data_IF_373597937602
#
_entry.id   IF_373597937602
#
_cell.length_a   1.000
_cell.length_b   1.000
_cell.length_c   1.000
_cell.angle_alpha   90.00
_cell.angle_beta   90.00
_cell.angle_gamma   90.00
#
_symmetry.space_group_name_H-M   'P 1'
#
loop_
_entity.id
_entity.type
_entity.pdbx_description
1 polymer ?
#
# COMPACT_ATOMS: atom_id res chain seq x y z
N UNK A 1 -1.01 14.64 -14.88
CA UNK A 1 0.40 14.03 -14.08
C UNK A 1 1.65 15.22 -13.96
N UNK A 2 2.43 14.58 -15.19
CA UNK A 2 3.74 14.98 -14.94
C UNK A 2 3.84 16.42 -15.54
N UNK A 3 3.08 17.01 -15.88
CA UNK A 3 2.93 18.58 -16.15
C UNK A 3 2.64 19.25 -14.84
N UNK A 4 1.78 18.78 -14.21
CA UNK A 4 1.86 19.40 -12.64
C UNK A 4 2.76 19.49 -12.24
N UNK A 5 3.24 18.48 -12.08
CA UNK A 5 4.61 18.33 -11.28
C UNK A 5 5.80 18.56 -11.93
N UNK A 6 5.91 19.21 -12.92
CA UNK A 6 6.58 20.51 -13.69
C UNK A 6 6.83 21.78 -13.35
N UNK A 7 5.77 21.86 -12.98
CA UNK A 7 5.41 23.63 -12.43
C UNK A 7 5.80 23.69 -10.84
N UNK A 8 5.51 22.50 -10.28
CA UNK A 8 6.34 22.84 -8.69
C UNK A 8 7.78 22.97 -8.52
N UNK A 9 7.87 23.62 -7.67
CA UNK A 9 9.20 23.94 -7.42
C UNK A 9 10.05 23.40 -6.18
N UNK A 10 11.07 23.25 -6.00
CA UNK A 10 11.94 22.87 -4.93
C UNK A 10 12.01 23.64 -4.10
N UNK A 11 11.75 23.67 -2.64
CA UNK A 11 12.24 24.72 -1.92
C UNK A 11 13.41 25.02 -1.41
N UNK A 12 14.50 24.20 -2.10
CA UNK A 12 15.99 24.32 -1.02
C UNK A 12 16.88 23.26 -2.11
N UNK A 13 17.96 23.46 -1.86
CA UNK A 13 19.03 22.70 -2.47
C UNK A 13 19.09 21.60 -2.02
N UNK A 14 18.90 20.79 -2.52
CA UNK A 14 19.38 18.91 -2.93
C UNK A 14 21.06 18.13 -3.03
N UNK A 15 21.54 17.98 -2.33
CA UNK A 15 23.15 17.84 -2.48
C UNK A 15 22.61 15.70 -2.34
N UNK A 16 22.87 15.52 -3.21
CA UNK A 16 22.50 13.85 -3.81
C UNK A 16 24.10 13.45 -3.52
N UNK A 17 24.98 13.95 -4.05
CA UNK A 17 26.68 13.33 -4.12
C UNK A 17 27.25 14.71 -4.12
N UNK A 18 28.66 14.95 -4.05
CA UNK A 18 29.70 15.81 -3.89
C UNK A 18 29.49 16.56 -5.65
N UNK A 19 28.83 15.94 -6.24
CA UNK A 19 29.05 16.41 -7.92
C UNK A 19 27.17 16.48 -8.74
N UNK A 20 26.85 15.79 -7.68
CA UNK A 20 25.32 16.05 -8.19
C UNK A 20 24.42 16.75 -7.24
N UNK A 21 23.79 17.80 -7.43
CA UNK A 21 22.66 18.66 -6.87
C UNK A 21 21.56 18.92 -7.88
N UNK A 22 20.31 19.21 -6.92
CA UNK A 22 19.36 19.63 -7.71
C UNK A 22 18.48 21.15 -6.84
N UNK A 23 19.22 22.22 -7.27
CA UNK A 23 19.16 23.62 -6.74
C UNK A 23 17.58 23.71 -6.17
N UNK A 24 17.52 24.83 -5.52
CA UNK A 24 16.03 25.41 -5.03
C UNK A 24 15.65 26.17 -6.52
N UNK A 25 13.83 25.88 -6.55
CA UNK A 25 13.54 26.84 -7.42
C UNK A 25 13.33 26.24 -9.03
N UNK A 26 14.14 24.73 -8.76
CA UNK A 26 14.12 23.97 -9.97
C UNK A 26 12.35 23.00 -9.84
N UNK A 27 12.27 22.50 -10.84
CA UNK A 27 11.01 21.70 -11.26
C UNK A 27 11.28 20.28 -10.21
N UNK A 28 10.21 20.11 -9.25
CA UNK A 28 10.55 19.05 -8.35
C UNK A 28 10.11 17.47 -9.19
N UNK A 29 10.34 17.67 -10.69
CA UNK A 29 10.53 16.29 -11.51
C UNK A 29 12.32 16.21 -11.65
N UNK A 30 12.81 17.07 -11.48
CA UNK A 30 14.04 16.90 -11.54
C UNK A 30 14.58 15.77 -10.44
N UNK A 31 14.30 15.88 -9.41
CA UNK A 31 14.59 14.92 -8.34
C UNK A 31 14.20 13.52 -8.60
N UNK A 32 12.91 13.50 -9.39
CA UNK A 32 12.44 12.40 -10.21
C UNK A 32 13.70 11.89 -10.80
N UNK A 33 13.70 12.09 -12.41
CA UNK A 33 14.93 12.09 -13.33
C UNK A 33 16.12 12.02 -12.44
N UNK A 34 16.73 12.70 -11.71
CA UNK A 34 17.99 12.07 -10.60
C UNK A 34 17.77 10.61 -10.02
N UNK A 35 16.98 10.16 -9.50
CA UNK A 35 16.84 9.15 -9.05
C UNK A 35 16.27 7.92 -10.26
N UNK A 36 16.01 8.12 -11.13
CA UNK A 36 16.44 7.52 -12.37
C UNK A 36 17.16 7.07 -12.91
N UNK A 37 18.11 8.34 -13.28
CA UNK A 37 19.61 8.48 -13.96
C UNK A 37 20.56 7.84 -13.10
N UNK A 38 20.37 8.10 -11.71
CA UNK A 38 21.09 7.54 -10.60
C UNK A 38 20.42 6.44 -9.64
N UNK A 39 19.86 5.42 -9.90
CA UNK A 39 19.70 3.96 -9.06
C UNK A 39 20.33 4.36 -7.49
N UNK A 40 21.23 4.47 -6.87
CA UNK A 40 21.97 4.40 -5.97
C UNK A 40 21.15 5.49 -4.99
N UNK A 41 20.91 6.84 -5.63
CA UNK A 41 20.35 8.04 -5.19
C UNK A 41 18.53 7.95 -4.90
N UNK A 42 18.11 6.67 -5.54
CA UNK A 42 16.95 6.56 -5.28
C UNK A 42 15.85 6.56 -4.34
N UNK A 43 16.77 6.17 -3.05
CA UNK A 43 16.09 6.04 -2.04
C UNK A 43 15.75 7.62 -1.24
N UNK A 44 17.22 8.17 -1.29
CA UNK A 44 16.92 10.35 -1.06
C UNK A 44 16.36 10.73 -2.27
N UNK A 45 16.25 10.42 -3.17
CA UNK A 45 15.14 11.41 -3.86
C UNK A 45 13.66 10.94 -4.08
N UNK A 46 13.28 9.49 -3.77
CA UNK A 46 11.91 9.04 -2.79
C UNK A 46 11.55 10.51 -1.64
N UNK A 47 12.37 10.48 -0.89
CA UNK A 47 12.64 11.21 0.40
C UNK A 47 12.37 12.75 0.39
N UNK A 48 13.02 12.94 -0.74
CA UNK A 48 13.40 14.12 -1.37
C UNK A 48 11.98 15.26 -2.50
N UNK A 49 11.41 13.82 -3.12
CA UNK A 49 10.15 13.92 -3.57
C UNK A 49 8.70 14.36 -2.32
N UNK A 50 9.11 12.94 -1.53
CA UNK A 50 8.02 13.14 -0.46
C UNK A 50 7.58 14.76 0.41
N UNK A 51 8.77 15.23 0.63
CA UNK A 51 8.70 16.13 1.45
C UNK A 51 8.47 17.50 0.54
N UNK A 52 8.81 17.26 -0.85
CA UNK A 52 8.31 18.33 -1.90
C UNK A 52 6.38 18.48 -1.88
N UNK A 53 6.59 16.92 -2.06
CA UNK A 53 5.28 16.62 -1.99
C UNK A 53 3.80 17.11 -1.22
N UNK A 54 4.63 17.09 0.40
CA UNK A 54 3.37 17.39 1.65
C UNK A 54 3.74 18.83 1.49
N UNK A 55 4.41 19.37 1.44
CA UNK A 55 4.75 21.47 1.42
C UNK A 55 3.78 22.08 0.13
N UNK A 56 3.51 21.33 -1.24
CA UNK A 56 3.04 22.18 -2.00
C UNK A 56 1.65 21.23 -1.79
N UNK A 57 1.23 20.14 -0.78
CA UNK A 57 -0.17 20.29 -1.04
C UNK A 57 -0.56 21.01 0.05
N UNK A 58 -0.02 21.39 1.40
CA UNK A 58 -0.06 22.41 2.32
C UNK A 58 0.19 24.08 1.69
N UNK A 59 0.69 24.20 0.90
CA UNK A 59 0.80 25.26 -0.03
C UNK A 59 -1.05 25.05 -0.51
N UNK A 60 -1.40 24.66 -0.76
CA UNK A 60 -2.54 24.28 -2.09
C UNK A 60 -2.12 24.55 -3.26
N UNK A 61 -0.88 23.89 -3.62
CA UNK A 61 -0.60 24.09 -5.10
C UNK A 61 -0.64 22.84 -5.80
N UNK A 62 -1.16 21.69 -5.10
CA UNK A 62 -1.44 20.27 -5.48
C UNK A 62 -2.43 19.71 -4.26
N UNK A 63 -3.48 19.09 -4.76
CA UNK A 63 -3.82 17.63 -3.79
C UNK A 63 -3.26 16.89 -3.49
N UNK A 64 -2.81 15.98 -2.73
CA UNK A 64 -2.38 14.62 -2.80
C UNK A 64 -2.97 13.83 -1.92
N UNK A 65 -2.98 12.58 -2.92
CA UNK A 65 -3.28 11.26 -1.83
C UNK A 65 -2.58 10.07 -2.02
N UNK A 66 -2.32 9.53 -0.56
CA UNK A 66 -1.20 8.84 -0.28
C UNK A 66 -1.96 7.36 -0.25
N UNK A 67 -2.03 6.51 -0.87
CA UNK A 67 -2.52 5.18 -0.51
C UNK A 67 -1.46 4.52 -0.99
N UNK A 68 -1.18 3.04 0.55
CA UNK A 68 -0.34 2.40 1.02
C UNK A 68 -0.94 1.49 1.19
N UNK A 69 -0.62 0.19 0.30
CA UNK A 69 -1.06 -1.11 0.44
C UNK A 69 0.21 -1.73 1.64
N UNK A 70 -0.24 -2.79 2.50
CA UNK A 70 0.64 -3.41 3.27
C UNK A 70 0.96 -2.42 4.29
N UNK A 71 0.57 -1.55 4.50
CA UNK A 71 0.81 -0.10 5.33
C UNK A 71 1.75 -0.80 6.90
N UNK A 72 0.87 -2.24 7.27
CA UNK A 72 1.27 -2.58 8.41
C UNK A 72 3.37 -3.24 8.09
N UNK A 73 3.36 -3.15 7.64
CA UNK A 73 5.06 -4.20 7.30
C UNK A 73 6.03 -2.52 7.56
N UNK A 74 5.25 -1.30 7.37
CA UNK A 74 6.36 -0.35 7.70
C UNK A 74 6.53 -0.09 9.20
N UNK A 75 6.24 -1.13 10.27
CA UNK A 75 6.70 -1.96 11.36
C UNK A 75 6.69 -3.20 11.96
N UNK A 76 6.37 -3.88 10.74
CA UNK A 76 6.56 -5.54 10.73
C UNK A 76 8.46 -6.03 11.00
N UNK A 77 8.05 -7.19 10.12
CA UNK A 77 9.85 -7.92 10.63
C UNK A 77 10.33 -7.62 9.15
N UNK A 78 11.14 -7.52 9.42
CA UNK A 78 12.43 -7.50 8.26
C UNK A 78 12.91 -8.84 7.76
N UNK A 79 13.30 -8.82 6.30
CA UNK A 79 14.28 -9.98 6.31
C UNK A 79 15.62 -9.60 5.84
N UNK A 80 15.96 -8.26 6.00
CA UNK A 80 17.25 -7.77 5.42
C UNK A 80 18.25 -8.35 6.47
N UNK A 81 19.43 -8.62 6.26
CA UNK A 81 20.49 -8.78 7.05
C UNK A 81 21.59 -7.73 7.33
N UNK A 82 21.67 -7.16 8.16
CA UNK A 82 22.87 -6.82 8.24
C UNK A 82 24.22 -7.45 8.29
N UNK A 83 25.58 -6.29 8.25
CA UNK A 83 27.20 -7.00 8.26
C UNK A 83 27.21 -8.66 8.55
N UNK A 84 27.19 -8.40 10.14
CA UNK A 84 26.83 -9.18 11.50
C UNK A 84 26.21 -10.03 11.46
N UNK A 85 25.15 -10.17 10.29
CA UNK A 85 24.07 -11.24 10.11
C UNK A 85 22.96 -10.94 11.06
N UNK A 86 22.78 -10.08 11.75
CA UNK A 86 21.35 -9.97 12.85
C UNK A 86 20.50 -9.25 11.18
N UNK A 87 19.15 -8.96 11.96
CA UNK A 87 18.24 -8.81 11.46
C UNK A 87 17.69 -7.12 11.32
N UNK A 88 17.91 -6.79 10.63
CA UNK A 88 17.50 -5.14 10.20
C UNK A 88 16.27 -4.76 10.39
N UNK A 89 16.19 -3.59 11.68
CA UNK A 89 15.10 -3.04 12.42
C UNK A 89 14.28 -2.48 10.65
N UNK A 90 13.20 -2.17 10.99
CA UNK A 90 12.61 -1.25 10.40
C UNK A 90 12.80 0.09 9.90
N UNK A 91 12.88 0.71 11.29
CA UNK A 91 14.00 1.63 11.48
C UNK A 91 15.20 1.87 10.81
N UNK A 92 15.79 1.04 10.30
CA UNK A 92 17.37 1.15 9.96
C UNK A 92 17.08 1.35 8.23
N UNK A 93 16.06 1.25 7.70
CA UNK A 93 15.43 1.14 6.75
C UNK A 93 15.18 2.19 6.03
N UNK A 94 16.09 3.42 5.23
CA UNK A 94 15.88 4.78 4.87
C UNK A 94 14.28 4.91 4.01
N UNK A 95 13.94 3.81 3.16
CA UNK A 95 12.81 4.24 2.91
C UNK A 95 11.64 4.03 3.22
N UNK A 96 11.45 3.19 4.48
CA UNK A 96 10.59 2.90 5.34
C UNK A 96 10.35 4.10 6.41
N UNK A 97 11.46 4.53 6.77
CA UNK A 97 11.19 6.52 7.33
C UNK A 97 10.86 6.97 6.68
N UNK A 98 10.99 7.12 5.23
CA UNK A 98 10.43 8.32 4.50
C UNK A 98 9.09 7.83 3.98
N UNK A 99 8.34 6.59 4.16
CA UNK A 99 7.05 6.26 3.69
C UNK A 99 6.65 6.87 5.32
N UNK A 100 7.09 6.11 6.31
CA UNK A 100 6.48 6.79 7.91
C UNK A 100 6.73 8.59 7.98
N UNK A 101 7.33 9.20 6.98
CA UNK A 101 7.21 10.53 7.30
C UNK A 101 6.38 11.33 5.96
N UNK A 102 5.59 10.44 4.97
CA UNK A 102 4.70 10.56 4.08
C UNK A 102 3.88 11.00 4.76
N UNK A 103 3.33 9.70 5.56
CA UNK A 103 1.60 9.33 6.39
C UNK A 103 2.24 9.94 7.51
N UNK A 104 2.62 10.82 8.10
CA UNK A 104 2.47 11.58 9.07
C UNK A 104 1.55 13.05 9.20
N UNK A 105 0.79 13.00 10.23
CA UNK A 105 -0.44 14.32 10.28
C UNK A 105 -0.02 15.42 10.03
N UNK A 106 1.69 16.12 9.62
CA UNK A 106 2.01 17.44 9.74
C UNK A 106 2.14 17.92 8.70
N UNK A 107 1.28 17.41 7.61
CA UNK A 107 0.85 18.57 5.92
C UNK A 107 -0.96 18.39 6.16
N UNK A 108 -1.14 18.99 4.94
CA UNK A 108 -2.49 19.33 4.70
C UNK A 108 -3.28 18.95 2.91
N UNK A 109 -4.00 18.93 2.67
CA UNK A 109 -4.95 19.37 1.68
C UNK A 109 -4.97 18.08 0.72
N UNK A 110 -4.62 17.22 1.60
CA UNK A 110 -4.77 15.47 1.14
C UNK A 110 -5.39 14.62 1.90
N UNK A 111 -5.15 13.22 1.50
CA UNK A 111 -5.62 12.14 2.28
C UNK A 111 -4.93 10.84 2.57
N UNK A 112 -5.11 10.57 3.13
CA UNK A 112 -4.05 9.06 3.31
C UNK A 112 -4.98 7.96 3.29
N UNK A 113 -4.77 7.05 3.04
CA UNK A 113 -5.33 5.54 2.99
C UNK A 113 -4.62 4.61 3.15
N UNK A 114 -4.35 4.03 4.42
CA UNK A 114 -3.62 2.71 4.75
C UNK A 114 -4.33 1.59 4.41
N UNK A 115 -4.12 0.41 3.96
CA UNK A 115 -4.77 -0.88 4.16
C UNK A 115 -3.43 -1.75 4.77
N UNK A 116 -4.06 -2.71 5.55
CA UNK A 116 -3.22 -3.57 6.58
C UNK A 116 -3.45 -4.70 5.98
N UNK A 117 -2.23 -5.11 6.07
CA UNK A 117 -2.46 -6.80 5.14
C UNK A 117 -2.01 -7.96 6.48
N UNK A 118 -2.87 -9.03 6.86
CA UNK A 118 -2.88 -10.10 7.79
C UNK A 118 -1.56 -10.36 7.55
N UNK A 119 -1.10 -10.70 5.92
CA UNK A 119 0.10 -11.52 5.70
C UNK A 119 1.19 -11.59 6.07
N UNK A 120 1.72 -10.10 6.57
CA UNK A 120 2.54 -9.58 7.50
C UNK A 120 2.79 -10.28 8.37
N UNK A 121 1.72 -10.75 9.32
CA UNK A 121 1.75 -11.06 11.27
C UNK A 121 1.54 -12.36 10.85
N UNK A 122 1.18 -13.19 10.04
CA UNK A 122 1.22 -14.51 9.56
C UNK A 122 2.29 -15.26 9.50
N UNK A 123 2.29 -16.09 10.13
CA UNK A 123 3.75 -17.33 9.85
C UNK A 123 2.51 -18.59 8.93
N UNK A 124 3.03 -18.78 8.05
CA UNK A 124 3.15 -19.52 6.99
C UNK A 124 2.34 -21.37 7.83
N UNK A 125 2.86 -21.44 8.84
CA UNK A 125 3.20 -22.48 9.23
C UNK A 125 2.21 -22.80 10.88
N UNK A 126 1.73 -21.27 10.97
CA UNK A 126 0.78 -21.34 12.46
C UNK A 126 -0.74 -21.52 11.80
N UNK A 127 -1.09 -22.69 11.75
CA UNK A 127 -2.64 -23.34 11.36
C UNK A 127 -3.60 -22.83 13.31
N UNK A 128 -3.04 -22.85 14.16
CA UNK A 128 -3.56 -22.76 15.15
C UNK A 128 -3.84 -21.88 16.07
N UNK A 129 -2.99 -20.53 15.34
CA UNK A 129 -3.64 -19.21 16.05
C UNK A 129 -4.84 -17.98 15.56
N UNK A 130 -5.52 -17.50 16.14
CA UNK A 130 -6.72 -16.41 15.94
C UNK A 130 -6.14 -15.77 14.90
N UNK A 131 -6.70 -15.64 13.56
CA UNK A 131 -6.40 -14.56 12.68
C UNK A 131 -6.54 -13.12 13.12
N UNK A 132 -5.52 -12.71 13.47
CA UNK A 132 -5.21 -11.52 13.93
C UNK A 132 -5.77 -10.38 12.81
N UNK A 133 -6.66 -9.31 12.74
CA UNK A 133 -7.61 -8.35 11.52
C UNK A 133 -7.66 -7.43 12.26
N UNK A 134 -7.26 -7.16 13.74
CA UNK A 134 -8.32 -5.26 13.89
C UNK A 134 -6.69 -4.79 13.55
N UNK A 135 -6.90 -3.50 13.60
CA UNK A 135 -6.10 -2.43 13.23
C UNK A 135 -4.78 -2.63 14.27
N UNK A 136 -4.60 -2.50 15.68
CA UNK A 136 -4.10 -2.88 16.58
C UNK A 136 -3.31 -3.82 16.50
N UNK A 137 -3.86 -5.23 16.71
CA UNK A 137 -3.19 -6.40 15.77
C UNK A 137 -1.73 -6.27 14.82
N UNK A 138 -2.53 -5.31 13.61
CA UNK A 138 -1.65 -5.89 12.70
C UNK A 138 -0.72 -4.64 12.44
N UNK A 139 -0.78 -3.43 13.16
CA UNK A 139 0.24 -2.81 12.85
C UNK A 139 1.22 -2.48 14.42
N UNK A 140 0.66 -3.62 15.27
CA UNK A 140 1.16 -3.66 16.72
C UNK A 140 1.47 -2.06 17.28
N UNK A 141 1.49 -1.96 18.45
CA UNK A 141 1.39 -0.79 19.38
C UNK A 141 2.48 0.49 18.67
N UNK A 142 3.42 0.05 18.23
CA UNK A 142 4.08 1.59 17.44
C UNK A 142 3.42 1.99 16.47
N UNK A 143 3.18 0.75 15.58
CA UNK A 143 1.97 1.18 14.34
C UNK A 143 0.87 1.97 14.49
N UNK A 144 -0.09 1.39 15.36
CA UNK A 144 -0.77 1.66 15.77
C UNK A 144 -1.08 3.17 16.29
N UNK A 145 -0.45 3.89 17.37
CA UNK A 145 -0.26 4.63 18.15
C UNK A 145 0.39 5.94 17.48
N UNK A 146 1.34 5.55 15.92
CA UNK A 146 2.05 6.65 15.06
C UNK A 146 0.36 6.94 14.02
N UNK A 147 0.26 6.29 13.72
CA UNK A 147 -1.56 6.50 12.90
C UNK A 147 -2.55 7.20 13.58
N UNK A 148 -2.57 6.71 15.05
CA UNK A 148 -3.89 7.62 15.56
C UNK A 148 -3.54 8.94 15.64
N UNK A 149 -5.07 9.40 15.60
CA UNK A 149 -5.76 9.40 15.10
C UNK A 149 -6.65 8.58 13.92
N UNK A 150 -7.22 8.25 13.58
CA UNK A 150 -7.75 7.44 12.21
C UNK A 150 -8.95 7.31 12.04
N UNK A 151 -9.79 6.91 11.30
CA UNK A 151 -10.91 6.40 10.87
C UNK A 151 -10.82 4.91 10.26
N UNK A 152 -11.29 3.71 11.06
CA UNK A 152 -10.99 2.52 11.05
C UNK A 152 -12.28 2.14 9.44
N UNK A 153 -12.15 1.68 8.26
CA UNK A 153 -12.48 1.08 7.51
C UNK A 153 -12.68 -0.61 7.34
N UNK A 154 -13.86 -1.39 7.91
CA UNK A 154 -13.97 -2.76 7.47
C UNK A 154 -14.48 -3.30 6.43
N UNK A 155 -13.55 -4.07 5.92
CA UNK A 155 -13.93 -4.71 4.17
C UNK A 155 -14.53 -5.94 4.83
N UNK A 156 -15.44 -6.02 4.81
CA UNK A 156 -16.19 -7.30 4.84
C UNK A 156 -16.30 -8.52 3.25
N UNK A 157 -16.76 -9.64 4.37
CA UNK A 157 -17.21 -10.61 3.10
C UNK A 157 -18.22 -9.97 1.93
N UNK A 158 -18.66 -10.84 1.09
CA UNK A 158 -19.51 -9.92 0.25
C UNK A 158 -20.79 -10.35 0.71
N UNK A 159 -21.68 -9.01 0.72
CA UNK A 159 -23.20 -9.85 0.66
C UNK A 159 -23.59 -10.69 -0.31
N UNK A 160 -25.39 -11.27 -0.25
CA UNK A 160 -25.57 -12.46 -0.92
C UNK A 160 -25.83 -12.10 -2.56
N UNK A 161 -26.32 -10.26 -2.48
CA UNK A 161 -26.51 -9.82 -3.53
C UNK A 161 -25.12 -8.75 -4.23
N UNK A 162 -24.05 -8.84 -3.89
CA UNK A 162 -22.63 -8.81 -4.60
C UNK A 162 -22.19 -10.24 -4.96
N UNK A 163 -22.08 -11.19 -4.15
CA UNK A 163 -21.67 -12.40 -5.25
C UNK A 163 -22.64 -12.90 -5.69
N UNK A 164 -23.64 -12.96 -5.56
CA UNK A 164 -24.70 -12.85 -7.02
C UNK A 164 -24.16 -12.17 -8.40
N UNK A 165 -24.39 -10.96 -7.92
CA UNK A 165 -23.49 -9.78 -8.98
C UNK A 165 -22.44 -10.66 -9.31
N UNK A 166 -21.59 -11.22 -8.76
CA UNK A 166 -20.30 -11.24 -9.43
C UNK A 166 -20.45 -12.51 -10.20
N UNK A 167 -21.16 -13.66 -9.55
CA UNK A 167 -21.71 -14.90 -10.69
C UNK A 167 -22.19 -14.81 -11.83
N UNK A 168 -23.22 -13.82 -11.74
CA UNK A 168 -24.11 -13.55 -13.23
C UNK A 168 -22.84 -12.68 -14.44
N UNK A 169 -22.29 -12.14 -13.33
CA UNK A 169 -20.88 -11.19 -14.62
C UNK A 169 -20.14 -12.76 -15.20
N UNK A 170 -19.08 -13.43 -14.13
CA UNK A 170 -18.52 -14.41 -14.69
C UNK A 170 -19.23 -15.81 -15.21
N UNK A 171 -20.88 -15.88 -15.21
CA UNK A 171 -21.45 -16.38 -16.33
C UNK A 171 -21.55 -15.73 -17.90
N UNK A 172 -22.15 -14.36 -17.59
CA UNK A 172 -22.10 -13.85 -19.02
C UNK A 172 -20.46 -14.02 -19.64
N UNK A 173 -19.73 -13.99 -18.89
CA UNK A 173 -18.71 -13.79 -19.41
C UNK A 173 -17.91 -15.24 -20.04
N UNK A 174 -18.65 -15.90 -19.93
CA UNK A 174 -18.45 -17.68 -19.75
C UNK A 174 -17.20 -17.69 -19.56
N UNK A 175 -16.62 -17.33 -18.21
CA UNK A 175 -15.80 -17.47 -17.09
C UNK A 175 -15.69 -18.73 -16.56
N UNK A 176 -16.88 -19.37 -16.83
CA UNK A 176 -17.40 -20.84 -15.73
C UNK A 176 -17.51 -21.47 -16.92
N UNK A 177 -16.60 -22.72 -17.10
CA UNK A 177 -16.45 -23.18 -18.04
C UNK A 177 -17.16 -24.58 -17.85
N UNK A 178 -17.54 -25.26 -16.66
CA UNK A 178 -17.87 -26.29 -16.49
C UNK A 178 -19.40 -25.97 -16.59
N UNK A 179 -20.19 -26.78 -17.13
CA UNK A 179 -21.52 -26.81 -17.57
C UNK A 179 -21.90 -26.63 -15.79
N UNK A 180 -22.34 -27.65 -15.33
CA UNK A 180 -22.82 -27.89 -13.56
C UNK A 180 -22.21 -26.77 -13.15
N UNK A 181 -21.28 -25.47 -12.87
CA UNK A 181 -20.81 -24.62 -12.19
C UNK A 181 -22.01 -23.30 -12.58
N UNK A 182 -22.34 -23.36 -14.45
CA UNK A 182 -23.53 -22.44 -14.64
C UNK A 182 -25.08 -23.13 -13.93
N UNK A 183 -25.45 -24.31 -13.26
CA UNK A 183 -26.36 -24.22 -12.85
C UNK A 183 -27.18 -23.44 -11.33
N UNK A 184 -28.16 -23.39 -11.12
CA UNK A 184 -28.44 -23.05 -9.60
C UNK A 184 -27.33 -23.28 -8.50
N UNK A 185 -27.33 -24.92 -8.79
CA UNK A 185 -27.08 -26.13 -7.59
C UNK A 185 -25.52 -25.23 -8.26
N UNK A 186 -24.80 -25.48 -8.81
CA UNK A 186 -23.60 -24.90 -8.94
C UNK A 186 -23.49 -23.73 -8.34
N UNK A 187 -24.78 -22.66 -8.62
CA UNK A 187 -24.16 -21.29 -7.62
C UNK A 187 -24.17 -21.46 -6.05
N UNK A 188 -24.94 -22.14 -5.88
CA UNK A 188 -24.90 -22.02 -4.33
C UNK A 188 -24.13 -23.01 -3.93
N UNK A 189 -23.68 -23.81 -4.66
CA UNK A 189 -21.88 -24.53 -3.93
C UNK A 189 -21.22 -23.64 -3.87
N UNK A 190 -20.50 -23.06 -5.09
CA UNK A 190 -19.70 -22.14 -5.40
C UNK A 190 -19.75 -21.21 -3.73
N UNK A 191 -20.99 -20.40 -3.93
CA UNK A 191 -21.33 -19.08 -2.71
C UNK A 191 -21.06 -20.27 -1.59
N UNK A 192 -21.66 -21.29 -1.19
CA UNK A 192 -21.07 -22.06 0.12
C UNK A 192 -19.79 -22.04 0.31
N UNK A 193 -19.12 -22.90 -0.43
CA UNK A 193 -17.51 -23.41 -0.86
C UNK A 193 -16.76 -21.56 -0.49
N UNK A 194 -16.99 -21.15 -1.16
CA UNK A 194 -16.47 -19.59 -0.97
C UNK A 194 -16.28 -18.80 0.94
N UNK A 195 -17.52 -19.45 1.18
CA UNK A 195 -18.14 -18.99 2.42
C UNK A 195 -18.08 -17.32 2.25
N UNK A 196 -18.71 -16.79 1.33
CA UNK A 196 -18.53 -15.00 0.53
C UNK A 196 -17.62 -14.92 0.79
N UNK A 197 -16.02 -15.06 0.73
CA UNK A 197 -14.66 -14.61 0.42
C UNK A 197 -14.88 -14.59 -0.92
N UNK A 198 -14.27 -13.02 -1.19
CA UNK A 198 -14.24 -12.99 -2.68
C UNK A 198 -12.66 -13.65 -3.36
N UNK A 199 -11.66 -13.78 -2.68
CA UNK A 199 -11.04 -14.78 -3.01
C UNK A 199 -10.97 -15.94 -3.40
N UNK A 200 -11.48 -16.80 -2.23
CA UNK A 200 -11.85 -18.13 -2.61
C UNK A 200 -13.15 -18.16 -3.60
N UNK A 201 -13.72 -17.24 -3.55
CA UNK A 201 -14.60 -17.31 -5.07
C UNK A 201 -14.15 -16.99 -6.09
N UNK A 202 -13.29 -16.41 -6.17
CA UNK A 202 -12.51 -16.32 -7.58
C UNK A 202 -11.99 -17.40 -8.08
N UNK A 203 -10.73 -18.28 -7.05
CA UNK A 203 -10.31 -19.30 -7.39
C UNK A 203 -10.98 -20.72 -7.51
N UNK A 204 -12.19 -20.60 -6.68
CA UNK A 204 -13.21 -21.55 -7.15
C UNK A 204 -13.32 -21.70 -9.02
N UNK A 205 -13.84 -20.31 -9.09
CA UNK A 205 -14.28 -19.84 -10.22
C UNK A 205 -13.12 -19.93 -11.83
N UNK A 206 -11.99 -20.28 -11.41
CA UNK A 206 -11.05 -19.50 -12.10
C UNK A 206 -10.44 -21.76 -12.37
N UNK A 207 -10.29 -22.25 -11.18
CA UNK A 207 -9.91 -23.34 -11.71
C UNK A 207 -11.05 -24.88 -11.95
N UNK A 208 -11.95 -24.70 -12.60
CA UNK A 208 -12.64 -25.47 -12.64
C UNK A 208 -13.48 -25.74 -14.08
#
# INVERSE_FOLDING_TARGET
MWKTLSTLKTERDYEWTKSEKTAAGRPITEIVEMGISAPFLATDCVGGLFRELKRHSSTGSIKVFVAVDDANSLWGKTLVKKADRTYASPSDLSLVNHFRNLISSDWQNGCILLVADKKEVSDARDHVTVPRHTPLELFGEEGFHFIEPFIPIETKQYTMEEISNLYQYYYDKRWLASEKARTEDGKQQLIYLSAFNPFFFERLCAFN
#
